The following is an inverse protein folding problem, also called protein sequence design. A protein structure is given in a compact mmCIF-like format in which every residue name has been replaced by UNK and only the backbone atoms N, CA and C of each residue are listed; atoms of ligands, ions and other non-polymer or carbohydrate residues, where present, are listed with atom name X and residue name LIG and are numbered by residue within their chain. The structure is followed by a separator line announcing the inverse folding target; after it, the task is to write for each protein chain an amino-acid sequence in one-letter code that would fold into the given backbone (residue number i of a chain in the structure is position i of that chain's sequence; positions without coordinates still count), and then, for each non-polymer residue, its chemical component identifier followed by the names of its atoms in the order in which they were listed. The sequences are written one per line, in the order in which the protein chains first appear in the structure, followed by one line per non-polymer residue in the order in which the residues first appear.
data_IF_631750097199
#
_entry.id   IF_631750097199
#
_cell.length_a   1.000
_cell.length_b   1.000
_cell.length_c   1.000
_cell.angle_alpha   90.00
_cell.angle_beta   90.00
_cell.angle_gamma   90.00
#
_symmetry.space_group_name_H-M   'P 1'
#
loop_
_entity.id
_entity.type
_entity.pdbx_description
1 polymer ?
#
# COMPACT_ATOMS: atom_id res chain seq x y z
N UNK A 1 -19.21 4.74 9.92
CA UNK A 1 -18.74 5.71 9.80
C UNK A 1 -17.81 5.48 10.35
N UNK A 2 -16.30 5.94 10.20
CA UNK A 2 -14.73 5.97 10.90
C UNK A 2 -14.31 6.73 10.80
N UNK A 3 -13.60 7.76 11.73
CA UNK A 3 -12.75 8.47 11.63
C UNK A 3 -11.16 8.38 12.17
N UNK A 4 -10.22 8.99 11.01
CA UNK A 4 -8.68 8.72 11.22
C UNK A 4 -8.13 9.95 11.94
N UNK A 5 -7.27 10.08 12.51
CA UNK A 5 -6.62 11.15 12.71
C UNK A 5 -5.08 11.03 12.06
N UNK A 6 -4.90 11.67 11.68
CA UNK A 6 -3.18 11.60 10.68
C UNK A 6 -2.13 12.51 11.33
N UNK A 7 -1.55 12.00 12.11
CA UNK A 7 -0.30 12.95 13.44
C UNK A 7 0.26 13.61 12.70
N UNK A 8 1.12 13.26 11.45
CA UNK A 8 1.86 13.88 10.29
C UNK A 8 1.18 15.22 10.13
N UNK A 9 0.30 15.92 9.63
CA UNK A 9 -0.70 17.20 9.42
C UNK A 9 -1.31 17.47 10.38
N UNK A 10 -1.82 16.80 11.60
CA UNK A 10 -2.84 17.05 12.39
C UNK A 10 -4.20 16.78 11.93
N UNK A 11 -4.46 16.55 10.26
CA UNK A 11 -5.86 16.59 10.10
C UNK A 11 -6.69 15.29 10.72
N UNK A 12 -8.42 15.29 10.46
CA UNK A 12 -9.28 13.91 10.59
C UNK A 12 -9.84 14.30 9.56
N UNK A 13 -9.81 12.75 9.03
CA UNK A 13 -10.50 12.25 7.89
C UNK A 13 -11.79 11.23 8.19
N UNK A 14 -12.93 11.12 7.57
CA UNK A 14 -13.78 10.65 7.64
C UNK A 14 -13.98 9.74 6.60
N UNK A 15 -14.27 8.38 6.83
CA UNK A 15 -14.65 7.26 5.84
C UNK A 15 -15.94 7.09 6.27
N UNK A 16 -16.53 6.70 5.35
CA UNK A 16 -17.59 5.37 5.01
C UNK A 16 -17.24 4.34 5.63
N UNK A 17 -17.68 2.90 6.43
CA UNK A 17 -17.34 1.92 6.82
C UNK A 17 -17.27 1.04 5.73
N UNK A 18 -17.87 1.06 4.56
CA UNK A 18 -18.18 -0.12 3.56
C UNK A 18 -17.29 0.67 2.47
N UNK A 19 -16.54 -0.01 1.85
CA UNK A 19 -15.72 0.42 0.87
C UNK A 19 -14.99 1.66 0.99
N UNK A 20 -14.35 1.59 2.50
CA UNK A 20 -12.63 2.17 2.31
C UNK A 20 -11.88 1.85 1.93
N UNK A 21 -11.08 3.11 1.57
CA UNK A 21 -9.50 3.11 0.86
C UNK A 21 -8.61 3.00 1.98
N UNK A 22 -9.14 2.60 3.58
CA UNK A 22 -7.96 2.40 3.73
C UNK A 22 -7.67 1.08 4.48
N UNK A 23 -6.21 1.26 4.87
CA UNK A 23 -5.58 -0.33 4.99
C UNK A 23 -4.81 -0.10 5.85
N UNK A 24 -5.39 -1.30 7.14
CA UNK A 24 -4.39 -1.19 8.50
C UNK A 24 -2.94 -1.72 8.30
N UNK A 25 -2.05 -0.94 8.62
CA UNK A 25 -0.54 -1.32 9.15
C UNK A 25 -0.67 -2.33 10.23
N UNK A 26 0.01 -3.36 10.21
CA UNK A 26 0.41 -3.70 11.20
C UNK A 26 1.73 -4.85 11.03
N UNK A 27 2.81 -4.85 11.99
CA UNK A 27 4.42 -5.08 12.16
C UNK A 27 4.22 -6.98 12.06
N UNK A 28 5.23 -7.32 11.89
CA UNK A 28 5.42 -8.39 12.50
C UNK A 28 6.80 -8.83 13.44
N UNK A 29 6.72 -10.26 13.48
CA UNK A 29 8.04 -10.51 14.59
C UNK A 29 9.47 -10.27 13.69
N UNK A 30 10.21 -9.67 14.21
CA UNK A 30 11.53 -9.16 13.64
C UNK A 30 11.73 -8.12 13.15
N UNK A 31 10.22 -7.15 12.79
CA UNK A 31 10.29 -6.02 12.24
C UNK A 31 11.60 -4.80 12.91
N UNK A 32 11.57 -4.03 12.74
CA UNK A 32 12.13 -2.82 13.23
C UNK A 32 11.52 -1.55 13.39
N UNK A 33 10.93 -1.32 14.24
CA UNK A 33 9.74 -0.25 14.70
C UNK A 33 10.10 1.06 15.61
N UNK A 34 9.51 2.21 15.15
CA UNK A 34 9.96 3.22 15.82
C UNK A 34 8.21 3.91 17.08
N UNK A 35 8.91 3.75 17.74
CA UNK A 35 8.02 5.18 18.64
C UNK A 35 8.19 6.28 18.67
N UNK A 36 6.76 7.01 18.71
CA UNK A 36 6.41 8.59 18.20
C UNK A 36 7.61 9.68 19.25
N UNK A 37 8.08 8.98 20.34
CA UNK A 37 9.41 9.59 20.71
C UNK A 37 10.38 9.37 20.26
N UNK A 38 10.82 8.68 19.33
CA UNK A 38 11.89 8.59 18.26
C UNK A 38 12.76 7.73 18.39
N UNK A 39 12.49 6.86 19.74
CA UNK A 39 13.15 5.26 19.90
C UNK A 39 12.68 4.41 18.99
N UNK A 40 13.68 3.09 18.45
CA UNK A 40 13.35 2.37 18.18
C UNK A 40 13.35 1.05 18.82
N UNK A 41 12.42 0.00 18.13
CA UNK A 41 12.43 -1.44 18.87
C UNK A 41 12.68 -2.82 18.08
N UNK A 42 13.32 -3.83 18.07
CA UNK A 42 13.17 -5.07 17.53
C UNK A 42 11.74 -5.77 17.70
N UNK A 43 10.91 -6.22 17.12
CA UNK A 43 9.44 -6.70 17.75
C UNK A 43 9.69 -8.30 17.61
N UNK A 44 9.59 -8.96 18.82
CA UNK A 44 9.95 -10.11 19.31
C UNK A 44 8.39 -10.71 19.47
N UNK A 45 7.39 -10.46 19.86
CA UNK A 45 5.38 -10.75 19.67
C UNK A 45 5.19 -9.56 19.54
N UNK A 46 3.74 -10.09 18.85
CA UNK A 46 2.54 -9.00 18.52
C UNK A 46 1.28 -9.76 19.51
N UNK A 47 1.20 -8.83 20.64
CA UNK A 47 -0.35 -9.45 21.38
C UNK A 47 -1.39 -8.49 20.71
N UNK A 48 -2.29 -9.13 20.48
CA UNK A 48 -4.03 -8.75 19.80
C UNK A 48 -5.00 -8.73 21.23
N UNK A 49 -5.59 -7.74 21.81
CA UNK A 49 -6.08 -7.28 22.54
C UNK A 49 -7.47 -6.60 22.32
N UNK A 50 -8.74 -7.03 22.08
CA UNK A 50 -9.80 -6.40 21.63
C UNK A 50 -9.74 -5.64 20.33
N UNK A 51 -9.06 -6.18 19.07
CA UNK A 51 -8.70 -6.11 18.10
C UNK A 51 -7.28 -4.65 18.21
N UNK A 52 -7.11 -4.51 19.63
CA UNK A 52 -5.78 -3.50 19.83
C UNK A 52 -4.56 -4.30 19.91
N UNK A 53 -3.27 -3.79 18.90
CA UNK A 53 -2.15 -4.46 18.51
C UNK A 53 -0.99 -3.76 19.88
N UNK A 54 -0.65 -4.51 20.62
CA UNK A 54 0.41 -4.03 21.61
C UNK A 54 1.82 -5.00 21.02
N UNK A 55 3.03 -4.17 20.21
CA UNK A 55 4.47 -4.74 20.29
C UNK A 55 4.98 -5.01 21.08
N UNK A 56 5.94 -6.42 21.41
CA UNK A 56 6.42 -6.52 22.76
C UNK A 56 8.05 -6.62 21.86
N UNK A 57 8.78 -6.29 22.36
CA UNK A 57 10.70 -6.97 22.16
C UNK A 57 11.30 -6.47 22.96
N UNK A 58 12.40 -5.76 21.87
CA UNK A 58 13.64 -5.48 22.65
C UNK A 58 13.86 -3.66 22.04
N UNK A 59 14.28 -3.07 23.10
CA UNK A 59 14.74 -1.38 22.11
C UNK A 59 16.40 -1.68 21.99
N UNK A 60 16.59 -0.71 20.45
CA UNK A 60 17.49 -1.00 19.95
C UNK A 60 19.27 0.21 20.25
N UNK A 61 18.43 1.37 21.55
CA UNK A 61 19.28 2.36 21.69
C UNK A 61 19.52 1.67 23.68
N UNK A 62 18.88 0.99 24.28
CA UNK A 62 19.24 0.90 25.57
C UNK A 62 19.43 -0.48 25.67
N UNK A 63 19.38 -1.33 24.77
CA UNK A 63 19.02 -3.13 24.97
C UNK A 63 18.06 -3.64 25.72
N UNK A 64 17.25 -2.92 26.36
CA UNK A 64 16.24 -3.28 27.32
C UNK A 64 15.14 -3.85 26.58
N UNK A 65 15.16 -5.90 27.15
CA UNK A 65 14.29 -6.54 26.44
C UNK A 65 13.01 -6.43 27.02
N UNK A 66 12.06 -6.95 26.42
CA UNK A 66 10.07 -7.30 26.47
C UNK A 66 9.76 -5.57 27.08
N UNK A 67 10.12 -4.85 26.32
CA UNK A 67 9.55 -3.32 25.93
C UNK A 67 8.16 -4.09 25.47
N UNK A 68 7.13 -3.03 25.53
CA UNK A 68 6.09 -2.78 25.19
C UNK A 68 5.32 -1.51 24.43
N UNK A 69 5.34 -1.36 23.11
CA UNK A 69 4.55 -0.58 22.34
C UNK A 69 3.57 -0.45 21.94
N UNK A 70 2.34 0.08 22.41
CA UNK A 70 0.94 0.13 22.13
C UNK A 70 1.24 0.45 20.08
N UNK A 71 -0.03 0.06 19.03
CA UNK A 71 -0.05 0.80 18.03
C UNK A 71 -0.50 2.21 17.97
N UNK A 72 -1.08 2.69 19.21
CA UNK A 72 -1.26 3.85 19.12
C UNK A 72 -0.05 5.34 19.41
N UNK A 73 0.94 4.19 19.99
CA UNK A 73 1.95 5.10 19.88
C UNK A 73 3.35 5.08 18.98
N UNK A 74 3.38 4.59 18.16
CA UNK A 74 3.79 4.41 16.51
C UNK A 74 4.08 5.56 16.02
N UNK A 75 4.99 6.22 15.31
CA UNK A 75 5.62 6.93 14.65
C UNK A 75 4.69 7.24 13.34
N UNK A 76 3.60 8.44 13.18
CA UNK A 76 3.30 9.04 12.04
C UNK A 76 4.04 8.23 10.58
N UNK A 77 5.41 8.26 10.81
CA UNK A 77 6.21 8.19 9.61
C UNK A 77 6.21 6.67 9.34
N UNK A 78 5.91 6.02 8.45
CA UNK A 78 6.50 4.57 7.34
C UNK A 78 7.97 4.77 7.10
N UNK A 79 8.95 4.08 8.37
CA UNK A 79 10.38 4.13 7.73
C UNK A 79 10.13 2.42 7.06
N UNK A 80 10.32 2.25 5.79
CA UNK A 80 10.74 0.95 5.65
C UNK A 80 11.99 0.83 5.64
N UNK A 81 12.15 -0.83 6.77
CA UNK A 81 13.47 -0.69 6.63
C UNK A 81 14.35 -1.26 5.43
N UNK A 82 15.63 -0.54 5.70
CA UNK A 82 16.60 -0.83 4.18
C UNK A 82 16.92 -2.10 3.77
N UNK A 83 16.99 -3.10 3.06
CA UNK A 83 17.08 -4.59 2.38
C UNK A 83 18.50 -4.89 3.21
N UNK A 84 19.20 -3.77 3.39
CA UNK A 84 20.23 -4.15 4.00
C UNK A 84 20.53 -3.98 5.60
N UNK A 85 19.87 -3.60 6.13
CA UNK A 85 19.89 -3.82 7.63
C UNK A 85 18.85 -4.96 8.03
N UNK A 86 18.23 -5.22 7.26
CA UNK A 86 17.31 -6.53 7.05
C UNK A 86 18.25 -7.67 6.69
N UNK A 87 18.67 -7.44 6.08
CA UNK A 87 20.26 -8.77 5.71
C UNK A 87 21.79 -8.81 7.16
N UNK A 88 21.50 -7.28 7.51
CA UNK A 88 22.38 -7.52 8.63
C UNK A 88 22.27 -7.96 9.93
N UNK A 89 20.46 -7.69 10.27
CA UNK A 89 19.66 -8.44 10.95
C UNK A 89 19.40 -10.01 11.09
N UNK A 90 19.72 -10.84 10.05
CA UNK A 90 19.65 -12.25 10.03
C UNK A 90 18.33 -12.06 8.90
N UNK A 91 17.22 -11.24 8.24
CA UNK A 91 16.48 -11.76 8.25
C UNK A 91 16.75 -11.88 6.37
N UNK A 92 16.10 -13.26 6.41
CA UNK A 92 16.58 -13.93 4.98
C UNK A 92 15.20 -14.33 4.58
N UNK A 93 14.81 -13.41 3.60
CA UNK A 93 13.74 -13.63 2.57
C UNK A 93 13.98 -14.51 1.84
N UNK A 94 12.78 -15.66 1.27
CA UNK A 94 12.78 -17.04 0.71
C UNK A 94 14.01 -16.33 -0.74
N UNK A 95 13.98 -17.10 -1.77
CA UNK A 95 14.89 -17.22 -2.93
C UNK A 95 13.40 -16.73 -3.96
N UNK A 96 12.58 -17.47 -3.98
CA UNK A 96 11.33 -17.47 -4.80
C UNK A 96 10.57 -16.37 -4.61
N UNK A 97 10.56 -15.70 -3.42
CA UNK A 97 10.35 -13.89 -3.35
C UNK A 97 10.91 -12.88 -3.81
N UNK A 98 12.30 -13.10 -3.55
CA UNK A 98 13.13 -12.35 -4.46
C UNK A 98 12.82 -12.38 -6.03
N UNK A 99 13.17 -13.45 -6.35
CA UNK A 99 12.62 -13.71 -8.40
C UNK A 99 11.35 -13.35 -8.28
N UNK A 100 10.15 -13.08 -7.44
CA UNK A 100 8.97 -12.92 -7.88
C UNK A 100 8.89 -11.47 -7.70
N UNK A 101 9.59 -10.80 -6.67
CA UNK A 101 9.49 -9.59 -6.41
C UNK A 101 10.45 -8.03 -7.87
N UNK A 102 11.20 -9.68 -8.20
CA UNK A 102 12.02 -8.82 -9.31
C UNK A 102 11.08 -8.74 -11.00
N UNK A 103 10.75 -9.79 -10.74
CA UNK A 103 9.65 -9.95 -12.11
C UNK A 103 8.59 -9.06 -12.33
N UNK A 104 8.06 -9.13 -10.92
CA UNK A 104 6.65 -8.24 -10.77
C UNK A 104 7.00 -6.73 -11.02
N UNK A 105 8.28 -6.39 -10.68
CA UNK A 105 8.63 -4.55 -10.91
C UNK A 105 8.60 -4.84 -12.44
N UNK A 106 9.70 -5.74 -12.79
CA UNK A 106 10.09 -5.59 -14.28
C UNK A 106 8.38 -5.48 -14.98
N UNK A 107 7.53 -6.68 -14.80
CA UNK A 107 6.36 -6.45 -16.10
C UNK A 107 5.37 -5.68 -15.74
N UNK A 108 5.44 -4.99 -14.38
CA UNK A 108 4.35 -3.84 -13.98
C UNK A 108 5.33 -2.77 -14.66
N UNK A 109 6.45 -2.46 -14.47
CA UNK A 109 7.34 -1.54 -15.43
C UNK A 109 6.72 -1.43 -17.08
N UNK A 110 6.81 -2.24 -17.83
CA UNK A 110 6.62 -3.13 -18.97
C UNK A 110 5.01 -2.62 -19.56
N UNK A 111 4.03 -2.74 -18.50
CA UNK A 111 3.01 -2.91 -18.97
C UNK A 111 2.32 -1.43 -18.76
N UNK A 112 3.01 -0.40 -17.85
CA UNK A 112 2.65 1.16 -17.59
C UNK A 112 2.94 1.75 -18.68
N UNK A 113 3.98 1.18 -19.12
CA UNK A 113 4.65 2.21 -20.90
C UNK A 113 3.71 2.07 -21.97
N UNK A 114 3.20 1.01 -21.82
CA UNK A 114 2.06 0.64 -22.89
C UNK A 114 1.20 1.89 -23.86
N UNK A 115 1.02 2.26 -24.91
CA UNK A 115 0.39 2.92 -25.21
C UNK A 115 -1.02 2.95 -25.07
N UNK A 116 -1.35 1.76 -25.07
CA UNK A 116 -2.95 0.98 -25.00
C UNK A 116 -3.43 0.76 -23.67
N UNK A 117 -2.22 1.60 -22.79
CA UNK A 117 -2.82 1.61 -21.08
C UNK A 117 -4.17 1.80 -20.84
N UNK A 118 -5.35 1.03 -20.37
CA UNK A 118 -6.73 1.17 -20.00
C UNK A 118 -7.76 0.68 -20.90
N UNK A 119 -7.05 0.54 -22.04
CA UNK A 119 -7.97 -0.31 -23.26
C UNK A 119 -8.16 -1.66 -23.38
N UNK A 120 -7.35 -2.47 -22.28
CA UNK A 120 -7.18 -4.20 -22.62
C UNK A 120 -8.05 -4.68 -21.38
N UNK A 121 -8.14 -4.02 -20.37
CA UNK A 121 -9.07 -4.49 -19.35
C UNK A 121 -10.48 -4.44 -19.36
N UNK A 122 -11.23 -3.94 -20.57
CA UNK A 122 -12.51 -3.73 -20.77
C UNK A 122 -13.06 -5.69 -21.34
N UNK A 123 -13.78 -5.71 -20.80
CA UNK A 123 -15.05 -7.10 -21.07
C UNK A 123 -15.03 -6.91 -22.30
N UNK A 124 -15.16 -7.00 -23.03
CA UNK A 124 -15.89 -6.07 -24.97
C UNK A 124 -15.10 -6.11 -25.97
N UNK A 125 -15.89 -6.53 -26.97
CA UNK A 125 -15.20 -7.34 -28.13
C UNK A 125 -14.55 -5.40 -29.22
N UNK A 126 -13.56 -6.14 -29.70
CA UNK A 126 -12.63 -4.97 -30.34
C UNK A 126 -12.94 -4.45 -31.47
N UNK A 127 -13.90 -3.21 -31.31
CA UNK A 127 -14.65 -2.45 -32.07
C UNK A 127 -14.37 -1.61 -32.49
N UNK A 128 -13.26 -1.36 -34.04
CA UNK A 128 -12.53 -0.21 -34.05
C UNK A 128 -13.13 0.99 -33.73
N UNK A 129 -14.19 1.43 -34.02
CA UNK A 129 -14.66 2.90 -33.88
C UNK A 129 -15.19 3.51 -32.19
N UNK A 130 -15.15 2.14 -31.61
CA UNK A 130 -15.63 2.21 -30.27
C UNK A 130 -14.05 2.44 -29.51
N UNK A 131 -13.03 1.81 -29.67
CA UNK A 131 -11.72 2.19 -29.29
C UNK A 131 -11.48 3.10 -29.80
N UNK A 132 -11.73 3.70 -30.80
CA UNK A 132 -11.28 5.12 -31.68
C UNK A 132 -11.66 6.07 -30.54
N UNK A 133 -13.07 6.31 -30.40
CA UNK A 133 -13.76 7.35 -28.92
C UNK A 133 -12.70 6.75 -27.73
N UNK A 134 -12.98 5.86 -26.98
CA UNK A 134 -12.43 5.69 -25.87
C UNK A 134 -11.10 6.07 -25.96
N UNK A 135 -9.93 5.79 -26.92
CA UNK A 135 -8.56 6.57 -27.26
C UNK A 135 -8.29 7.95 -27.31
N UNK A 136 -9.12 8.81 -28.14
CA UNK A 136 -9.56 9.90 -28.46
C UNK A 136 -9.83 10.81 -26.96
N UNK A 137 -10.93 10.63 -26.41
CA UNK A 137 -11.85 10.75 -25.35
C UNK A 137 -10.84 10.76 -24.20
N UNK A 138 -10.55 9.35 -23.78
CA UNK A 138 -9.84 9.03 -22.85
C UNK A 138 -8.60 9.92 -22.20
N UNK A 139 -7.99 10.22 -23.58
CA UNK A 139 -6.34 11.01 -22.87
C UNK A 139 -6.63 12.17 -23.13
N UNK A 140 -7.92 13.21 -23.14
CA UNK A 140 -8.22 14.25 -22.86
C UNK A 140 -7.94 14.72 -21.33
N UNK A 141 -7.25 15.75 -20.88
CA UNK A 141 -7.70 16.76 -20.02
C UNK A 141 -9.11 17.08 -19.50
N UNK A 142 -9.89 16.69 -18.98
CA UNK A 142 -11.78 16.75 -18.44
C UNK A 142 -12.44 17.19 -19.66
N UNK A 143 -11.97 15.82 -20.16
CA UNK A 143 -13.52 15.57 -21.50
C UNK A 143 -14.88 15.91 -21.41
N UNK A 144 -15.05 16.84 -22.26
CA UNK A 144 -16.72 16.99 -22.60
C UNK A 144 -16.93 16.38 -24.05
N UNK A 145 -17.56 15.59 -24.28
CA UNK A 145 -18.07 15.05 -25.79
C UNK A 145 -19.35 14.96 -25.42
N UNK A 146 -19.99 14.61 -26.44
CA UNK A 146 -21.68 14.23 -26.95
C UNK A 146 -21.64 12.86 -27.18
N UNK A 147 -21.89 12.11 -26.79
CA UNK A 147 -22.04 10.30 -27.51
C UNK A 147 -23.30 10.61 -28.70
N UNK A 148 -23.64 10.10 -30.07
CA UNK A 148 -24.30 10.24 -30.43
C UNK A 148 -24.41 9.36 -31.52
N UNK A 149 -23.82 7.90 -30.85
CA UNK A 149 -23.67 6.74 -31.89
C UNK A 149 -25.15 6.22 -32.18
N UNK A 150 -24.98 5.94 -33.79
CA UNK A 150 -26.87 5.12 -33.75
C UNK A 150 -26.74 3.58 -33.00
N UNK A 151 -27.92 3.93 -32.65
CA UNK A 151 -28.34 2.66 -31.67
C UNK A 151 -28.07 1.10 -32.50
N UNK A 152 -27.09 0.35 -31.87
CA UNK A 152 -26.93 -1.23 -32.48
C UNK A 152 -28.05 -1.41 -31.81
N UNK A 153 -28.93 -2.43 -32.72
CA UNK A 153 -29.55 -3.88 -31.62
C UNK A 153 -28.42 -4.79 -31.37
N UNK A 154 -28.45 -4.88 -29.77
CA UNK A 154 -27.65 -6.02 -29.14
C UNK A 154 -26.55 -7.06 -30.25
#
# INVERSE_FOLDING_TARGET
MITLLFPATGENRLYARNDSPVTRVIFNPGDTITSHEGWQMRVDEVRNENDLMTYIGTRLDTEESEVMLREVMLDSKLVFSKPQDRLFAGQLDRMDRFALRFRARKYQSEQYRLPISGLRGMRTNLIPHQLHIAHDVGRRHAPRVLLADEVWPG
#
